data_IF_904069614543
#
_entry.id   IF_904069614543
#
_cell.length_a   1.000
_cell.length_b   1.000
_cell.length_c   1.000
_cell.angle_alpha   90.00
_cell.angle_beta   90.00
_cell.angle_gamma   90.00
#
_symmetry.space_group_name_H-M   'P 1'
#
loop_
_entity.id
_entity.type
_entity.pdbx_description
1 polymer ?
#
# COMPACT_ATOMS: atom_id res chain seq x y z
N UNK A 1 -23.11 5.86 3.12
CA UNK A 1 -22.26 6.06 5.09
C UNK A 1 -23.10 6.00 6.14
N UNK A 2 -23.66 7.22 6.25
CA UNK A 2 -24.74 7.03 7.54
C UNK A 2 -25.59 6.19 8.18
N UNK A 3 -25.77 4.89 6.87
CA UNK A 3 -26.86 3.62 7.11
C UNK A 3 -25.51 2.85 7.86
N UNK A 4 -24.64 2.79 7.40
CA UNK A 4 -23.34 1.75 7.65
C UNK A 4 -22.95 2.18 9.05
N UNK A 5 -23.04 3.03 9.73
CA UNK A 5 -22.33 4.08 10.69
C UNK A 5 -23.21 3.60 11.76
N UNK A 6 -24.77 3.18 11.61
CA UNK A 6 -25.33 3.08 12.54
C UNK A 6 -25.50 1.37 12.90
N UNK A 7 -24.85 0.48 12.34
CA UNK A 7 -24.93 -0.86 12.07
C UNK A 7 -23.76 -1.32 13.02
N UNK A 8 -24.30 -2.05 14.07
CA UNK A 8 -23.20 -2.61 15.18
C UNK A 8 -22.67 -3.43 14.74
N UNK A 9 -20.91 -3.64 15.10
CA UNK A 9 -19.85 -4.47 14.36
C UNK A 9 -19.24 -3.76 12.90
N UNK A 10 -20.07 -2.68 12.10
CA UNK A 10 -19.43 -2.02 10.97
C UNK A 10 -18.49 -1.49 11.66
N UNK A 11 -17.20 -1.18 10.57
CA UNK A 11 -15.89 -0.53 10.64
C UNK A 11 -15.65 0.34 9.42
N UNK A 12 -15.77 1.62 8.99
CA UNK A 12 -15.57 2.32 7.79
C UNK A 12 -14.55 2.87 8.04
N UNK A 13 -13.73 2.85 7.38
CA UNK A 13 -12.21 2.92 6.76
C UNK A 13 -12.12 3.90 5.69
N UNK A 14 -11.23 5.29 5.81
CA UNK A 14 -10.72 5.88 4.62
C UNK A 14 -10.30 5.22 3.33
N UNK A 15 -10.54 5.73 2.41
CA UNK A 15 -10.02 5.12 1.25
C UNK A 15 -8.72 4.82 1.29
N UNK A 16 -7.77 4.01 1.31
CA UNK A 16 -6.48 3.62 1.45
C UNK A 16 -5.92 2.60 0.83
N UNK A 17 -4.86 2.39 0.74
CA UNK A 17 -4.00 1.00 0.29
C UNK A 17 -3.57 0.01 1.44
N UNK A 18 -3.95 0.25 2.24
CA UNK A 18 -3.74 -0.61 3.58
C UNK A 18 -4.42 -1.99 3.29
N UNK A 19 -5.84 -1.97 3.12
CA UNK A 19 -6.74 -3.23 2.91
C UNK A 19 -6.66 -3.61 1.65
N UNK A 20 -6.46 -3.20 0.37
CA UNK A 20 -5.83 -3.52 -0.53
C UNK A 20 -4.85 -4.42 -0.85
N UNK A 21 -3.69 -3.93 -0.42
CA UNK A 21 -2.58 -4.78 0.13
C UNK A 21 -2.20 -6.10 1.30
N UNK A 22 -3.31 -6.28 1.82
CA UNK A 22 -3.52 -7.07 2.89
C UNK A 22 -2.78 -7.14 3.92
N UNK A 23 -2.91 -5.45 4.37
CA UNK A 23 -2.36 -4.88 5.97
C UNK A 23 -3.66 -4.92 6.66
N UNK A 24 -4.58 -5.10 6.63
CA UNK A 24 -5.65 -5.78 7.20
C UNK A 24 -5.97 -6.85 8.35
N UNK A 25 -5.57 -6.05 9.76
CA UNK A 25 -5.44 -7.18 10.54
C UNK A 25 -7.28 -7.78 10.96
N UNK A 26 -8.11 -8.94 11.06
CA UNK A 26 -8.71 -8.91 11.61
C UNK A 26 -9.27 -9.53 12.56
N UNK A 27 -9.40 -8.81 13.55
CA UNK A 27 -9.58 -9.25 15.24
C UNK A 27 -10.53 -10.32 15.21
N UNK A 28 -9.74 -11.58 16.10
CA UNK A 28 -10.86 -12.51 16.79
C UNK A 28 -10.26 -13.56 15.22
N UNK A 29 -9.47 -13.62 14.23
CA UNK A 29 -9.79 -14.62 13.47
C UNK A 29 -8.29 -15.27 13.46
N UNK A 30 -8.27 -16.67 13.52
CA UNK A 30 -7.01 -17.38 13.62
C UNK A 30 -6.29 -17.11 12.53
N UNK A 31 -4.93 -17.49 12.53
CA UNK A 31 -3.91 -17.66 11.62
C UNK A 31 -4.37 -19.24 10.49
N UNK A 32 -4.95 -19.04 9.26
CA UNK A 32 -5.31 -20.00 8.32
C UNK A 32 -6.82 -20.40 8.51
N UNK A 33 -7.26 -19.64 9.37
CA UNK A 33 -8.88 -19.93 8.95
C UNK A 33 -9.12 -19.95 7.73
N UNK A 34 -10.58 -21.00 7.55
CA UNK A 34 -10.47 -20.82 6.34
C UNK A 34 -12.20 -20.01 6.17
N UNK A 35 -11.98 -19.05 5.25
CA UNK A 35 -13.11 -17.93 5.36
C UNK A 35 -12.97 -17.39 4.06
N UNK A 36 -14.11 -16.17 3.98
CA UNK A 36 -14.57 -15.38 2.53
C UNK A 36 -14.28 -14.24 3.01
N UNK A 37 -13.81 -13.61 1.88
CA UNK A 37 -14.36 -11.69 2.17
C UNK A 37 -14.91 -11.34 0.26
N UNK A 38 -15.98 -10.57 0.20
CA UNK A 38 -16.42 -10.13 -1.03
C UNK A 38 -16.23 -8.64 -0.72
N UNK A 39 -14.95 -8.05 -1.97
CA UNK A 39 -14.92 -6.67 -2.09
C UNK A 39 -15.05 -6.43 -3.17
N UNK A 40 -15.11 -4.57 -3.57
CA UNK A 40 -14.69 -4.03 -4.46
C UNK A 40 -13.51 -3.37 -5.10
N UNK A 41 -12.40 -4.46 -4.92
CA UNK A 41 -11.16 -3.81 -4.64
C UNK A 41 -10.51 -4.50 -5.75
N UNK A 42 -9.21 -4.34 -6.67
CA UNK A 42 -8.71 -4.44 -7.84
C UNK A 42 -8.29 -6.08 -7.72
N UNK A 43 -7.97 -6.54 -6.91
CA UNK A 43 -7.49 -8.32 -6.93
C UNK A 43 -7.82 -8.88 -5.91
N UNK A 44 -8.16 -10.36 -6.47
CA UNK A 44 -8.41 -11.05 -5.24
C UNK A 44 -7.52 -12.83 -5.02
N UNK A 45 -6.17 -12.08 -5.32
CA UNK A 45 -5.30 -13.28 -4.86
C UNK A 45 -4.98 -13.48 -3.80
N UNK A 46 -4.59 -15.05 -3.33
CA UNK A 46 -4.01 -14.83 -1.71
C UNK A 46 -3.43 -14.64 -1.15
N UNK A 47 -3.92 -14.00 0.22
CA UNK A 47 -3.29 -13.19 1.34
C UNK A 47 -3.87 -11.74 0.71
N UNK A 48 -4.29 -11.43 -0.53
CA UNK A 48 -4.00 -9.76 -1.01
C UNK A 48 -5.19 -9.11 0.02
N UNK A 49 -6.23 -9.67 0.84
CA UNK A 49 -6.85 -8.85 1.67
C UNK A 49 -6.71 -9.10 3.09
N UNK A 50 -6.34 -9.90 3.72
CA UNK A 50 -5.86 -9.83 5.21
C UNK A 50 -5.02 -10.43 5.44
N UNK A 51 -4.09 -10.72 4.52
CA UNK A 51 -2.73 -11.49 4.81
C UNK A 51 -3.04 -13.37 5.08
N UNK A 52 -4.20 -13.75 4.88
CA UNK A 52 -4.45 -14.76 5.32
C UNK A 52 -4.25 -16.00 3.95
N UNK A 53 -3.88 -16.66 3.81
CA UNK A 53 -3.62 -17.80 2.46
C UNK A 53 -5.02 -18.58 2.45
N UNK A 54 -5.72 -18.73 3.99
CA UNK A 54 -7.00 -19.68 3.09
C UNK A 54 -8.34 -18.52 3.37
N UNK A 55 -8.25 -17.13 2.98
CA UNK A 55 -9.57 -16.09 2.96
C UNK A 55 -9.33 -16.75 1.07
N UNK A 56 -10.73 -16.86 0.71
CA UNK A 56 -11.39 -16.92 -0.56
C UNK A 56 -11.53 -15.44 -0.78
N UNK A 57 -11.21 -14.62 -1.45
CA UNK A 57 -11.57 -13.09 -2.05
C UNK A 57 -12.12 -13.11 -3.59
N UNK A 58 -13.42 -12.35 -3.22
CA UNK A 58 -14.54 -12.65 -4.41
C UNK A 58 -14.34 -11.07 -4.72
N UNK A 59 -13.98 -10.59 -6.37
CA UNK A 59 -14.03 -9.48 -6.29
C UNK A 59 -15.60 -8.85 -7.49
N UNK A 60 -15.71 -8.25 -7.00
CA UNK A 60 -17.29 -7.50 -7.42
C UNK A 60 -17.75 -5.95 -7.40
N UNK A 61 -18.96 -5.70 -8.03
CA UNK A 61 -19.05 -4.32 -8.09
C UNK A 61 -19.66 -3.53 -5.91
N UNK A 62 -19.40 -2.41 -5.89
CA UNK A 62 -19.32 -2.07 -4.59
C UNK A 62 -21.26 -2.18 -4.44
N UNK A 63 -22.08 -2.06 -5.24
CA UNK A 63 -23.32 -2.27 -5.05
C UNK A 63 -23.91 -3.61 -4.54
N UNK A 64 -23.04 -4.58 -5.01
CA UNK A 64 -23.08 -6.31 -5.29
C UNK A 64 -22.40 -6.45 -3.90
N UNK A 65 -21.74 -6.14 -2.96
CA UNK A 65 -20.57 -6.35 -1.78
C UNK A 65 -21.81 -5.49 -1.04
N UNK A 66 -22.54 -4.61 -1.00
CA UNK A 66 -23.92 -3.71 -0.08
C UNK A 66 -24.84 -4.89 -0.18
N UNK A 67 -24.99 -5.45 -1.39
CA UNK A 67 -26.29 -6.74 -1.10
C UNK A 67 -26.13 -7.79 -0.78
N UNK A 68 -24.81 -8.34 -0.76
CA UNK A 68 -24.77 -9.61 -0.43
C UNK A 68 -24.37 -9.05 1.59
N UNK A 69 -23.31 -8.07 1.46
CA UNK A 69 -23.55 -7.68 3.38
C UNK A 69 -25.25 -7.62 3.86
N UNK A 70 -25.74 -7.01 3.12
CA UNK A 70 -27.81 -6.83 3.84
C UNK A 70 -27.91 -8.32 3.29
N UNK A 71 -28.00 -9.54 2.82
CA UNK A 71 -28.56 -10.81 2.45
C UNK A 71 -27.89 -11.27 4.03
N UNK A 72 -26.34 -11.19 4.03
CA UNK A 72 -25.56 -12.49 5.00
C UNK A 72 -25.26 -13.87 3.95
N UNK A 73 -25.82 -13.92 2.64
CA UNK A 73 -25.53 -14.82 2.15
C UNK A 73 -24.69 -14.98 0.81
N UNK A 74 -23.52 -15.74 0.33
CA UNK A 74 -22.74 -15.10 -0.76
C UNK A 74 -23.67 -15.63 -1.83
N UNK A 75 -24.89 -16.44 -2.01
CA UNK A 75 -25.32 -17.06 -3.37
C UNK A 75 -26.77 -15.76 -3.51
N UNK A 76 -26.87 -14.85 -2.98
CA UNK A 76 -27.65 -13.98 -2.96
C UNK A 76 -27.47 -13.16 -4.53
N UNK A 77 -29.03 -13.06 -5.16
CA UNK A 77 -28.82 -12.29 -6.23
C UNK A 77 -29.75 -11.18 -6.50
N UNK A 78 -29.63 -10.00 -5.84
CA UNK A 78 -30.26 -8.91 -5.96
C UNK A 78 -31.89 -8.56 -7.31
N UNK A 79 -31.45 -9.19 -8.25
CA UNK A 79 -31.99 -9.26 -9.71
C UNK A 79 -33.42 -10.26 -9.39
N UNK A 80 -33.34 -11.35 -8.75
CA UNK A 80 -34.12 -12.14 -8.11
C UNK A 80 -34.88 -12.24 -7.04
N UNK A 81 -33.96 -12.25 -5.64
CA UNK A 81 -34.28 -12.80 -4.93
C UNK A 81 -34.82 -11.87 -3.66
N UNK A 82 -35.80 -11.74 -2.83
CA UNK A 82 -36.03 -11.34 -1.84
C UNK A 82 -35.55 -10.86 -0.54
N UNK A 83 -36.00 -10.05 -0.03
CA UNK A 83 -35.04 -10.04 1.53
C UNK A 83 -36.61 -9.73 2.55
N UNK A 84 -36.84 -10.14 3.85
CA UNK A 84 -37.71 -10.00 4.78
C UNK A 84 -37.09 -8.78 5.22
N UNK A 85 -38.09 -7.57 5.29
CA UNK A 85 -37.89 -6.38 5.88
C UNK A 85 -38.38 -6.59 7.99
N UNK A 86 -38.17 -5.41 8.63
CA UNK A 86 -38.48 -5.77 9.85
C UNK A 86 -39.77 -5.73 10.23
N UNK A 87 -40.94 -5.32 9.32
CA UNK A 87 -41.61 -5.41 9.13
C UNK A 87 -42.68 -6.57 8.88
N UNK A 88 -41.54 -7.88 8.28
CA UNK A 88 -42.27 -9.51 8.14
C UNK A 88 -42.64 -9.54 6.07
N UNK A 89 -42.18 -7.98 5.93
CA UNK A 89 -42.88 -7.87 4.22
C UNK A 89 -41.55 -8.64 3.26
N UNK A 90 -41.75 -9.33 2.17
CA UNK A 90 -40.85 -9.69 0.95
C UNK A 90 -40.45 -8.46 0.04
N UNK A 91 -39.45 -7.80 0.18
CA UNK A 91 -38.99 -6.51 -0.75
C UNK A 91 -37.44 -7.24 -1.34
N UNK A 92 -37.46 -6.68 -2.71
CA UNK A 92 -36.57 -6.19 -3.51
C UNK A 92 -35.58 -5.23 -3.42
N UNK A 93 -34.62 -5.60 -3.30
CA UNK A 93 -33.53 -4.28 -3.59
C UNK A 93 -33.50 -3.37 -4.38
N UNK A 94 -33.30 -2.25 -4.55
CA UNK A 94 -33.87 -1.79 -5.43
C UNK A 94 -32.57 -1.34 -6.53
N UNK A 95 -32.90 -1.23 -7.75
CA UNK A 95 -31.89 -1.20 -8.58
C UNK A 95 -31.02 -0.02 -8.52
N UNK A 96 -29.57 0.17 -8.23
CA UNK A 96 -28.62 1.24 -8.38
C UNK A 96 -28.90 2.35 -9.55
N UNK A 97 -28.83 3.57 -8.51
CA UNK A 97 -28.78 4.81 -9.94
C UNK A 97 -27.61 4.73 -9.58
N UNK A 98 -26.48 4.77 -10.34
CA UNK A 98 -25.35 5.16 -10.15
C UNK A 98 -25.39 6.88 -10.66
N UNK A 99 -24.22 7.89 -9.72
CA UNK A 99 -23.91 8.99 -10.43
C UNK A 99 -22.29 8.84 -10.39
N UNK A 100 -22.10 9.66 -11.51
CA UNK A 100 -20.34 9.72 -11.76
C UNK A 100 -19.82 10.60 -10.68
N UNK A 101 -20.26 11.82 -10.41
CA UNK A 101 -19.97 12.86 -8.97
C UNK A 101 -21.63 12.68 -7.80
N UNK A 102 -21.09 12.69 -6.99
CA UNK A 102 -22.14 13.05 -5.85
C UNK A 102 -22.63 14.31 -6.49
N UNK A 103 -24.46 14.37 -6.17
CA UNK A 103 -25.12 15.47 -6.88
C UNK A 103 -25.10 16.51 -5.70
N UNK A 104 -24.78 16.57 -4.73
CA UNK A 104 -24.40 17.60 -3.63
C UNK A 104 -23.28 18.33 -3.50
N UNK A 105 -22.08 17.55 -4.40
CA UNK A 105 -20.53 18.12 -4.38
C UNK A 105 -19.92 17.01 -3.39
N UNK A 106 -18.95 17.07 -3.23
CA UNK A 106 -17.71 16.05 -2.07
C UNK A 106 -18.15 16.95 -1.06
N UNK A 107 -18.79 16.13 0.41
CA UNK A 107 -18.77 16.98 1.46
C UNK A 107 -17.26 16.43 2.02
N UNK A 108 -16.83 17.70 2.40
CA UNK A 108 -15.36 17.99 2.88
C UNK A 108 -15.50 18.42 4.19
N UNK A 109 -15.73 16.49 5.05
CA UNK A 109 -15.47 16.69 6.21
C UNK A 109 -14.21 16.24 6.99
N UNK A 110 -13.74 17.79 7.25
CA UNK A 110 -12.00 17.92 7.93
C UNK A 110 -11.66 17.28 9.43
N UNK A 111 -12.28 16.26 8.90
CA UNK A 111 -12.69 15.54 10.52
C UNK A 111 -11.11 14.44 10.72
N UNK A 112 -10.33 14.70 9.76
CA UNK A 112 -8.79 14.09 9.78
C UNK A 112 -7.71 14.97 9.88
N UNK A 113 -7.85 16.57 9.87
CA UNK A 113 -7.03 16.90 9.70
C UNK A 113 -6.49 17.92 11.33
N UNK A 114 -5.46 17.29 11.89
CA UNK A 114 -4.42 17.71 13.30
C UNK A 114 -3.53 18.58 12.23
N UNK A 115 -3.86 20.03 13.03
CA UNK A 115 -3.17 20.77 13.04
C UNK A 115 -1.77 20.73 13.60
N UNK A 116 -0.23 20.76 13.31
CA UNK A 116 0.61 21.18 13.50
C UNK A 116 0.62 21.85 15.46
N UNK A 117 1.78 21.99 15.89
CA UNK A 117 1.74 23.27 16.92
C UNK A 117 2.47 24.23 16.45
N UNK A 118 1.80 25.61 16.47
CA UNK A 118 2.37 26.57 16.33
C UNK A 118 3.78 26.88 16.26
N UNK A 119 4.55 26.27 17.45
CA UNK A 119 5.77 26.67 18.20
C UNK A 119 6.21 25.25 18.00
N UNK A 120 7.13 24.51 17.46
CA UNK A 120 7.41 23.06 17.56
C UNK A 120 9.32 22.97 17.64
N UNK A 121 9.60 24.45 18.35
CA UNK A 121 11.31 24.05 18.90
C UNK A 121 11.12 23.75 20.22
N UNK A 122 10.63 23.47 20.51
CA UNK A 122 10.45 22.88 22.01
C UNK A 122 10.26 21.06 21.99
N UNK A 123 9.75 20.85 20.68
CA UNK A 123 9.85 19.46 20.82
C UNK A 123 10.69 18.70 19.84
N UNK A 124 11.19 17.57 20.90
CA UNK A 124 12.05 16.81 20.37
C UNK A 124 11.52 15.36 19.81
N UNK A 125 11.92 14.66 18.52
CA UNK A 125 11.54 13.65 18.36
C UNK A 125 12.44 12.63 18.33
N UNK A 126 12.20 11.54 19.66
CA UNK A 126 13.35 10.76 20.43
C UNK A 126 12.81 9.64 19.69
N UNK A 127 14.03 8.96 18.91
CA UNK A 127 14.49 7.82 18.36
C UNK A 127 15.41 6.78 19.13
N UNK A 128 14.80 5.31 19.71
CA UNK A 128 16.15 5.18 20.04
C UNK A 128 17.37 4.67 19.38
N UNK A 129 18.92 4.65 19.74
CA UNK A 129 19.89 4.59 19.28
C UNK A 129 19.95 3.21 17.87
N UNK A 130 19.60 2.34 18.84
CA UNK A 130 19.22 0.87 18.07
C UNK A 130 17.80 0.18 17.62
N UNK A 131 17.32 1.36 17.44
CA UNK A 131 15.93 1.13 16.48
C UNK A 131 16.28 0.71 15.09
N UNK A 132 15.70 -0.40 14.88
CA UNK A 132 15.75 -1.02 13.24
C UNK A 132 14.68 -0.72 12.82
N UNK A 133 13.31 -0.01 12.72
CA UNK A 133 11.89 0.62 12.29
C UNK A 133 12.28 2.28 12.21
N UNK A 134 12.96 3.12 12.96
CA UNK A 134 12.85 4.60 12.80
C UNK A 134 14.02 4.71 13.10
N UNK A 135 14.36 5.80 11.79
CA UNK A 135 15.87 6.73 11.87
C UNK A 135 15.22 8.34 11.79
N UNK A 136 16.38 9.23 12.43
CA UNK A 136 16.29 10.58 12.56
C UNK A 136 17.15 11.29 11.55
N UNK A 137 16.31 11.72 10.52
CA UNK A 137 17.28 11.83 9.40
C UNK A 137 17.72 13.26 9.59
N UNK A 138 19.07 13.67 9.22
CA UNK A 138 19.27 14.63 8.83
C UNK A 138 18.74 15.33 7.64
N UNK A 139 18.49 16.64 7.20
CA UNK A 139 17.92 17.56 6.25
C UNK A 139 19.13 17.28 4.53
N UNK A 140 18.30 16.86 4.07
CA UNK A 140 18.73 16.69 2.72
C UNK A 140 19.60 17.75 2.11
N UNK A 141 20.62 18.13 1.57
CA UNK A 141 21.31 19.09 0.97
C UNK A 141 20.20 19.57 -0.35
N UNK A 142 19.84 20.99 -0.12
CA UNK A 142 18.87 21.71 -1.27
C UNK A 142 19.73 21.50 -2.69
N UNK A 143 19.20 21.22 -3.66
CA UNK A 143 19.88 21.43 -4.74
C UNK A 143 20.33 22.70 -4.33
N UNK A 144 21.72 23.12 -5.53
CA UNK A 144 22.28 24.33 -5.77
C UNK A 144 21.84 25.07 -7.11
N UNK A 145 21.37 24.50 -8.01
CA UNK A 145 20.89 24.95 -9.19
C UNK A 145 21.82 24.54 -10.45
N UNK A 146 22.82 23.85 -9.96
CA UNK A 146 23.52 23.12 -10.83
C UNK A 146 23.70 21.87 -11.64
N UNK A 147 24.12 21.80 -12.92
CA UNK A 147 24.07 20.57 -13.44
C UNK A 147 24.32 19.82 -12.65
N UNK A 148 23.91 18.03 -12.68
CA UNK A 148 24.66 17.39 -12.32
C UNK A 148 25.51 16.65 -13.33
N UNK A 149 26.95 16.69 -13.01
CA UNK A 149 28.16 16.09 -13.98
C UNK A 149 28.53 15.14 -13.67
N UNK A 150 29.16 14.04 -14.37
CA UNK A 150 29.88 12.65 -14.01
C UNK A 150 29.50 11.45 -13.59
N UNK A 151 27.52 11.74 -13.26
CA UNK A 151 26.76 10.69 -12.50
C UNK A 151 27.14 9.32 -13.01
N UNK A 152 27.46 7.99 -12.32
CA UNK A 152 27.12 6.97 -12.64
C UNK A 152 26.15 6.40 -12.90
N UNK A 153 25.74 5.19 -14.12
CA UNK A 153 24.67 4.52 -13.93
C UNK A 153 24.80 3.23 -12.97
N UNK A 154 23.64 3.77 -11.80
CA UNK A 154 23.54 2.59 -11.50
C UNK A 154 23.16 0.87 -12.01
N UNK A 155 21.81 1.70 -12.50
CA UNK A 155 21.35 0.16 -13.22
C UNK A 155 20.61 1.01 -14.21
N UNK A 156 20.25 0.12 -15.48
CA UNK A 156 19.31 0.84 -16.51
C UNK A 156 18.11 -0.84 -16.42
N UNK A 157 16.99 -0.30 -16.21
CA UNK A 157 16.15 -1.95 -15.84
C UNK A 157 15.46 -2.03 -17.52
N UNK A 158 15.23 -3.04 -17.39
CA UNK A 158 14.91 -3.92 -19.08
C UNK A 158 13.31 -3.85 -18.73
N UNK A 159 12.33 -3.48 -19.59
CA UNK A 159 10.93 -3.71 -19.42
C UNK A 159 10.37 -3.09 -18.69
N UNK A 160 9.22 -4.07 -17.81
CA UNK A 160 8.59 -3.52 -16.78
C UNK A 160 8.81 -3.56 -15.28
N UNK A 161 9.34 -1.88 -14.96
CA UNK A 161 9.53 -1.65 -13.54
C UNK A 161 8.51 -0.53 -12.58
N UNK A 162 8.36 -1.87 -11.47
CA UNK A 162 7.04 -1.47 -11.26
C UNK A 162 7.82 -0.93 -9.71
N UNK A 163 6.68 -0.74 -8.70
CA UNK A 163 7.08 0.16 -7.34
C UNK A 163 7.95 -1.06 -6.35
N UNK A 164 7.47 -2.69 -6.53
CA UNK A 164 8.14 -3.68 -6.10
C UNK A 164 9.11 -3.90 -6.28
N UNK A 165 9.70 -3.91 -7.88
CA UNK A 165 10.99 -3.83 -7.86
C UNK A 165 12.10 -2.40 -7.71
N UNK A 166 11.37 -1.45 -7.61
CA UNK A 166 11.51 -0.25 -6.91
C UNK A 166 12.21 -0.66 -5.35
N UNK A 167 11.22 -0.77 -4.75
CA UNK A 167 11.50 -0.80 -3.03
C UNK A 167 9.82 -1.65 -3.01
N UNK A 168 10.27 -2.88 -2.30
CA UNK A 168 9.29 -4.07 -2.60
C UNK A 168 8.49 -3.79 -0.92
N UNK A 169 6.92 -4.07 -1.06
CA UNK A 169 6.60 -4.23 0.30
C UNK A 169 7.26 -5.79 1.09
N UNK A 170 5.88 -5.92 1.66
CA UNK A 170 6.18 -7.62 2.52
C UNK A 170 7.21 -7.36 4.08
N UNK A 171 8.10 -8.49 4.07
CA UNK A 171 8.71 -8.37 5.35
C UNK A 171 9.81 -6.74 5.65
N UNK A 172 9.86 -6.31 4.43
CA UNK A 172 10.74 -4.72 4.33
C UNK A 172 9.97 -4.17 5.28
N UNK A 173 8.74 -4.20 5.01
CA UNK A 173 8.12 -2.92 5.45
C UNK A 173 8.34 -3.13 7.40
N UNK A 174 8.75 -3.70 8.13
CA UNK A 174 9.39 -3.41 9.13
C UNK A 174 10.62 -2.31 9.32
N UNK A 175 10.60 -1.65 8.36
CA UNK A 175 11.75 -0.42 8.36
C UNK A 175 11.36 0.68 7.38
N UNK A 176 10.31 0.36 7.22
CA UNK A 176 9.81 1.83 6.14
C UNK A 176 9.83 3.07 7.16
N UNK A 177 10.04 3.45 8.63
CA UNK A 177 10.36 4.03 9.20
C UNK A 177 11.95 4.58 9.18
N UNK A 178 12.86 3.55 8.43
CA UNK A 178 14.47 3.85 8.87
C UNK A 178 14.74 3.80 7.51
N UNK A 179 15.50 4.71 6.96
CA UNK A 179 15.75 5.14 5.33
C UNK A 179 16.95 4.20 4.99
N UNK A 180 17.75 4.10 6.35
CA UNK A 180 19.16 3.30 5.87
C UNK A 180 18.60 1.78 5.86
N UNK A 181 18.22 1.42 6.73
CA UNK A 181 17.42 -0.11 6.51
C UNK A 181 16.87 -0.60 5.27
N UNK A 182 15.93 0.01 5.21
CA UNK A 182 14.89 -0.32 3.96
C UNK A 182 15.64 0.30 2.33
N UNK A 183 16.63 1.02 2.61
CA UNK A 183 17.38 1.17 1.55
C UNK A 183 18.08 -0.33 0.90
N UNK A 184 17.79 -1.05 1.30
CA UNK A 184 19.08 -2.69 1.10
C UNK A 184 17.92 -3.27 0.61
N UNK A 185 16.52 -2.99 -0.12
CA UNK A 185 15.60 -3.27 -0.99
C UNK A 185 15.91 -2.31 -2.13
N UNK A 186 16.79 -1.68 -2.25
CA UNK A 186 16.33 -0.70 -3.15
C UNK A 186 16.58 -1.11 -4.83
N UNK A 187 16.11 -1.39 -5.72
CA UNK A 187 16.00 -2.08 -7.12
C UNK A 187 16.36 -3.54 -7.08
N UNK A 188 16.16 -4.19 -6.04
CA UNK A 188 16.65 -5.34 -6.17
C UNK A 188 15.58 -6.74 -7.09
N UNK A 189 14.69 -5.92 -7.41
CA UNK A 189 14.06 -6.86 -8.28
C UNK A 189 13.88 -6.48 -9.39
N UNK A 190 14.46 -5.32 -9.74
CA UNK A 190 14.62 -4.78 -11.22
C UNK A 190 15.91 -5.21 -11.79
N UNK A 191 15.64 -5.65 -13.46
CA UNK A 191 16.00 -6.71 -14.42
C UNK A 191 17.57 -5.76 -14.79
N UNK A 192 18.42 -5.92 -15.11
CA UNK A 192 19.35 -5.01 -15.51
C UNK A 192 19.20 -5.39 -17.36
N UNK A 193 19.20 -4.39 -17.47
CA UNK A 193 19.06 -4.70 -19.31
C UNK A 193 20.58 -4.60 -20.08
N UNK A 194 21.81 -4.72 -19.45
CA UNK A 194 22.60 -5.15 -20.12
C UNK A 194 23.03 -6.49 -20.00
N UNK A 195 22.59 -7.22 -19.00
CA UNK A 195 23.23 -8.78 -18.21
C UNK A 195 22.12 -9.32 -18.43
N UNK A 196 21.16 -9.16 -18.14
CA UNK A 196 19.41 -9.48 -18.02
C UNK A 196 19.70 -9.98 -16.50
N UNK A 197 20.64 -10.40 -15.33
CA UNK A 197 20.30 -10.52 -14.40
C UNK A 197 19.45 -9.06 -13.35
N UNK A 198 18.96 -9.97 -12.29
CA UNK A 198 18.31 -9.33 -11.11
C UNK A 198 19.06 -8.97 -10.27
N UNK A 199 19.42 -7.41 -9.75
CA UNK A 199 19.58 -7.42 -8.59
C UNK A 199 21.88 -8.08 -8.76
N UNK A 200 22.23 -7.38 -10.17
CA UNK A 200 23.24 -7.60 -10.35
C UNK A 200 23.52 -6.47 -10.97
N UNK A 201 24.89 -5.72 -10.64
CA UNK A 201 25.13 -4.51 -11.40
C UNK A 201 27.04 -4.11 -11.18
N UNK A 202 27.39 -3.93 -12.43
CA UNK A 202 28.91 -3.73 -12.44
C UNK A 202 28.52 -2.15 -11.54
N UNK A 203 29.48 -2.28 -11.03
CA UNK A 203 30.68 -0.91 -10.06
C UNK A 203 31.34 -0.73 -11.36
N UNK A 204 31.17 0.79 -11.63
CA UNK A 204 31.83 1.80 -12.24
C UNK A 204 33.11 2.29 -11.76
N UNK A 205 33.64 1.84 -10.30
CA UNK A 205 34.56 2.86 -9.54
C UNK A 205 35.92 1.17 -9.96
N UNK A 206 35.49 0.56 -9.58
CA UNK A 206 36.18 -0.99 -9.91
C UNK A 206 36.06 -2.29 -10.92
N UNK A 207 34.81 -2.48 -11.58
CA UNK A 207 34.71 -3.02 -12.03
C UNK A 207 34.32 -3.89 -11.77
N UNK A 208 33.97 -4.45 -10.41
CA UNK A 208 33.36 -5.63 -9.75
C UNK A 208 31.69 -5.54 -10.43
N UNK A 209 30.76 -7.10 -9.41
CA UNK A 209 29.56 -7.43 -9.94
C UNK A 209 29.16 -7.60 -8.08
N UNK A 210 28.11 -6.94 -8.07
CA UNK A 210 27.65 -6.76 -6.82
C UNK A 210 26.04 -5.94 -6.97
N UNK A 211 25.31 -6.31 -5.62
CA UNK A 211 23.46 -5.92 -5.30
C UNK A 211 23.65 -4.64 -5.64
N UNK A 212 22.25 -4.42 -6.12
CA UNK A 212 22.09 -3.16 -6.73
C UNK A 212 22.51 -2.01 -5.34
N UNK A 213 21.87 -2.56 -3.91
CA UNK A 213 21.98 -1.69 -2.90
C UNK A 213 23.38 -1.26 -2.59
N UNK A 214 24.60 -2.64 -2.58
CA UNK A 214 25.70 -2.55 -2.47
C UNK A 214 26.30 -1.74 -3.34
N UNK A 215 25.96 -1.57 -4.50
CA UNK A 215 26.94 -0.75 -5.39
C UNK A 215 26.25 0.92 -5.03
N UNK A 216 25.06 0.97 -5.14
CA UNK A 216 24.42 2.76 -4.93
C UNK A 216 25.43 2.89 -3.59
N UNK A 217 25.48 2.29 -2.40
CA UNK A 217 26.34 2.59 -1.09
C UNK A 217 27.84 2.75 -1.57
N UNK A 218 28.52 2.03 -2.13
CA UNK A 218 29.65 2.13 -2.77
C UNK A 218 29.80 3.77 -3.44
N UNK A 219 28.90 4.23 -4.49
CA UNK A 219 29.07 4.88 -4.91
C UNK A 219 28.82 6.64 -4.03
N UNK A 220 27.70 5.89 -3.23
CA UNK A 220 27.26 7.16 -2.23
C UNK A 220 28.44 7.54 -1.22
N UNK A 221 29.20 6.49 -0.73
CA UNK A 221 30.68 7.01 -0.21
C UNK A 221 32.18 7.35 -0.90
N UNK A 222 32.06 7.17 -2.23
CA UNK A 222 32.55 7.48 -2.97
C UNK A 222 32.49 9.24 -3.23
N UNK A 223 30.93 9.72 -3.09
CA UNK A 223 30.66 10.94 -3.42
C UNK A 223 30.08 11.26 -5.02
N UNK A 224 29.78 10.26 -5.58
CA UNK A 224 29.58 9.90 -6.97
C UNK A 224 28.23 10.44 -7.05
N UNK A 225 27.89 11.35 -7.90
CA UNK A 225 26.23 11.06 -8.49
C UNK A 225 26.43 10.39 -9.11
N UNK A 226 24.70 9.50 -9.00
CA UNK A 226 23.50 8.25 -9.39
C UNK A 226 22.58 8.46 -10.15
N UNK A 227 22.64 7.72 -11.07
CA UNK A 227 21.91 7.92 -11.98
C UNK A 227 20.89 6.21 -12.59
N UNK A 228 19.27 5.99 -12.41
CA UNK A 228 19.11 5.04 -12.96
C UNK A 228 18.10 5.21 -14.09
#
# INVERSE_FOLDING_TARGET
MDTFNKLEGTRIFTNACGPCIGQWAREGAEKQEKNSIVHSFNRNFAKRADGNPNTHAFVTSPEMVAAIAISGKLDFNPVTDTLTNTNGEEVMLAEPTGHELPSAGFAVEDNGYQAPAKDGSNIDVVVSADSQRLQLLAPFTPWDGQNINGAKLLIKALGKCTTDHISMAGPWLRYRGHLDNISNNCLIGAVNAYTEATNAVTNQLDCSVDEVPNVARAYKAAGVPTIV
#
